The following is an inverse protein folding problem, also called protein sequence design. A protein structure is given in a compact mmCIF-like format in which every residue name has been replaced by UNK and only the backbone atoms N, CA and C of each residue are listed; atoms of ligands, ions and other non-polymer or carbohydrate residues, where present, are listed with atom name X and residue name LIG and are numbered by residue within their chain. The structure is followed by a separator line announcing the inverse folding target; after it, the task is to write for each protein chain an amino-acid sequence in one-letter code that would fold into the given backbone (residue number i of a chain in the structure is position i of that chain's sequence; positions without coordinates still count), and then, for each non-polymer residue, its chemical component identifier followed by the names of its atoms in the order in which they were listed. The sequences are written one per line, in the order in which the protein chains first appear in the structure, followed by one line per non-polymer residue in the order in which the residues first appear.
data_IF_886922027162
#
_entry.id   IF_886922027162
#
_cell.length_a   1.000
_cell.length_b   1.000
_cell.length_c   1.000
_cell.angle_alpha   90.00
_cell.angle_beta   90.00
_cell.angle_gamma   90.00
#
_symmetry.space_group_name_H-M   'P 1'
#
loop_
_entity.id
_entity.type
_entity.pdbx_description
1 polymer ?
#
# COMPACT_ATOMS: atom_id res chain seq x y z
N UNK A 1 36.83 67.20 -4.11
CA UNK A 1 35.73 66.54 -3.75
C UNK A 1 34.94 66.26 -5.23
N UNK A 2 35.13 64.61 -5.10
CA UNK A 2 34.67 64.05 -6.35
C UNK A 2 32.92 64.04 -6.41
N UNK A 3 32.37 64.48 -7.37
CA UNK A 3 31.38 63.32 -7.22
C UNK A 3 30.49 63.42 -8.91
N UNK A 4 30.56 62.45 -9.13
CA UNK A 4 30.05 62.56 -10.96
C UNK A 4 28.28 61.41 -11.06
N UNK A 5 27.77 61.68 -11.70
CA UNK A 5 26.62 61.40 -12.58
C UNK A 5 25.73 60.20 -11.68
N UNK A 6 24.85 60.17 -11.55
CA UNK A 6 23.56 60.48 -12.45
C UNK A 6 23.09 58.91 -12.71
N UNK A 7 22.18 58.71 -12.79
CA UNK A 7 20.62 58.66 -14.21
C UNK A 7 19.59 57.85 -13.67
N UNK A 8 18.13 58.19 -14.04
CA UNK A 8 16.83 57.65 -13.96
C UNK A 8 16.92 56.13 -14.82
N UNK A 9 15.45 55.69 -14.51
CA UNK A 9 15.01 54.71 -15.13
C UNK A 9 14.21 53.84 -14.86
N UNK A 10 12.86 54.08 -15.25
CA UNK A 10 11.55 53.28 -15.55
C UNK A 10 10.95 52.25 -14.34
N UNK A 11 9.56 52.06 -14.83
CA UNK A 11 8.65 51.27 -13.75
C UNK A 11 8.02 50.52 -15.01
N UNK A 12 8.21 49.08 -14.66
CA UNK A 12 7.56 48.24 -15.54
C UNK A 12 6.55 47.45 -14.91
N UNK A 13 5.58 47.03 -15.26
CA UNK A 13 4.02 46.62 -14.64
C UNK A 13 3.94 44.79 -14.36
N UNK A 14 3.73 44.16 -13.43
CA UNK A 14 3.41 43.43 -13.04
C UNK A 14 2.02 42.41 -13.74
N UNK A 15 2.00 41.45 -14.31
CA UNK A 15 0.96 40.81 -15.10
C UNK A 15 0.57 40.13 -13.80
N UNK A 16 -0.83 39.99 -13.55
CA UNK A 16 -2.16 39.65 -12.57
C UNK A 16 -2.05 37.99 -13.35
N UNK A 17 -1.72 36.97 -12.04
CA UNK A 17 -2.10 35.80 -12.11
C UNK A 17 -3.80 35.44 -12.02
N UNK A 18 -4.52 35.04 -12.95
CA UNK A 18 -5.54 34.39 -12.75
C UNK A 18 -5.87 33.55 -12.22
N UNK A 19 -6.35 33.16 -11.18
CA UNK A 19 -6.62 31.76 -10.07
C UNK A 19 -7.62 31.11 -10.90
N UNK A 20 -7.43 30.69 -11.80
CA UNK A 20 -9.12 29.43 -12.29
C UNK A 20 -8.80 28.55 -11.27
N UNK A 21 -10.25 28.43 -10.60
CA UNK A 21 -11.45 27.56 -9.92
C UNK A 21 -10.96 26.35 -10.51
N UNK A 22 -10.34 24.92 -10.43
CA UNK A 22 -10.78 23.66 -10.76
C UNK A 22 -11.61 23.00 -10.01
N UNK A 23 -13.15 22.83 -10.28
CA UNK A 23 -13.70 21.82 -9.66
C UNK A 23 -13.31 20.73 -9.37
N UNK A 24 -13.47 20.26 -8.53
CA UNK A 24 -13.39 18.64 -8.04
C UNK A 24 -14.82 17.95 -8.84
N UNK A 25 -14.31 17.15 -9.90
CA UNK A 25 -15.50 16.28 -10.01
C UNK A 25 -14.84 14.68 -10.27
N UNK A 26 -15.25 14.27 -8.64
CA UNK A 26 -14.69 12.52 -8.30
C UNK A 26 -15.16 11.77 -9.93
N UNK A 27 -14.68 10.73 -10.49
CA UNK A 27 -15.72 9.93 -10.70
C UNK A 27 -14.97 8.74 -10.90
N UNK A 28 -15.66 7.34 -10.42
CA UNK A 28 -15.03 6.22 -10.19
C UNK A 28 -16.23 5.31 -11.00
N UNK A 29 -15.10 4.11 -11.32
CA UNK A 29 -16.22 2.76 -11.99
C UNK A 29 -17.42 3.12 -12.09
N UNK A 30 -17.91 2.13 -13.22
CA UNK A 30 -19.02 1.49 -13.28
C UNK A 30 -20.25 1.95 -13.84
N UNK A 31 -20.94 2.15 -15.11
CA UNK A 31 -22.20 2.30 -15.52
C UNK A 31 -23.10 0.92 -15.22
N UNK A 32 -24.72 1.84 -15.30
CA UNK A 32 -25.86 1.30 -16.21
C UNK A 32 -26.41 2.15 -16.61
N UNK A 33 -27.33 2.34 -17.48
CA UNK A 33 -27.66 3.02 -19.09
C UNK A 33 -28.69 4.01 -17.90
N UNK A 34 -28.62 5.06 -18.65
CA UNK A 34 -29.78 6.03 -18.94
C UNK A 34 -31.70 5.66 -19.34
N UNK A 35 -31.93 6.44 -18.74
CA UNK A 35 -33.62 7.22 -19.86
C UNK A 35 -33.88 9.01 -18.88
N UNK A 36 -33.94 9.01 -19.91
CA UNK A 36 -34.27 10.69 -18.93
C UNK A 36 -35.56 11.49 -18.74
N UNK A 37 -35.75 12.48 -18.05
CA UNK A 37 -36.69 13.65 -18.17
C UNK A 37 -38.13 13.53 -17.03
N UNK A 38 -37.74 15.08 -16.21
CA UNK A 38 -38.99 15.65 -15.76
C UNK A 38 -39.04 16.06 -14.01
N UNK A 39 -38.35 17.58 -13.92
CA UNK A 39 -39.57 18.66 -13.20
C UNK A 39 -39.84 18.17 -12.17
N UNK A 40 -39.38 18.92 -10.83
CA UNK A 40 -39.65 19.40 -9.40
C UNK A 40 -40.27 18.70 -8.54
N UNK A 41 -39.49 19.24 -7.29
CA UNK A 41 -40.13 19.52 -6.27
C UNK A 41 -40.06 18.66 -4.81
N UNK A 42 -39.27 19.37 -3.89
CA UNK A 42 -39.12 19.05 -2.18
C UNK A 42 -40.09 17.52 -1.65
N UNK A 43 -38.89 16.65 -0.85
CA UNK A 43 -39.38 16.73 0.36
C UNK A 43 -38.21 15.31 1.06
N UNK A 44 -37.83 15.51 2.32
CA UNK A 44 -37.19 14.94 3.19
C UNK A 44 -36.94 13.35 2.68
N UNK A 45 -35.27 13.19 3.23
CA UNK A 45 -34.90 13.12 4.17
C UNK A 45 -35.21 11.50 5.29
N UNK A 46 -34.15 10.61 5.56
CA UNK A 46 -34.12 9.40 5.99
C UNK A 46 -34.04 8.28 4.57
N UNK A 47 -32.58 7.73 4.59
CA UNK A 47 -32.82 6.66 4.26
C UNK A 47 -31.11 6.01 4.01
N UNK A 48 -29.54 6.84 4.63
CA UNK A 48 -28.20 6.75 4.24
C UNK A 48 -27.88 5.83 5.02
N UNK A 49 -28.14 4.89 6.07
CA UNK A 49 -27.75 4.07 7.46
C UNK A 49 -27.15 2.98 6.83
N UNK A 50 -27.98 1.90 5.58
CA UNK A 50 -27.51 1.03 5.87
C UNK A 50 -26.72 0.26 4.87
N UNK A 51 -26.46 1.51 3.36
CA UNK A 51 -25.45 1.16 2.50
C UNK A 51 -24.02 1.17 2.97
N UNK A 52 -24.01 2.35 3.66
CA UNK A 52 -22.35 2.58 4.88
C UNK A 52 -21.98 1.51 5.60
N UNK A 53 -22.35 0.78 5.95
CA UNK A 53 -22.20 -0.56 7.12
C UNK A 53 -22.00 -1.35 6.23
N UNK A 54 -22.33 -2.28 4.90
CA UNK A 54 -21.92 -2.99 3.89
C UNK A 54 -20.95 -2.51 3.41
N UNK A 55 -20.33 -1.64 3.21
CA UNK A 55 -19.36 -0.99 2.31
C UNK A 55 -17.56 -1.18 3.14
N UNK A 56 -18.16 -0.76 4.18
CA UNK A 56 -17.29 -1.19 5.44
C UNK A 56 -16.96 -2.67 5.63
N UNK A 57 -17.87 -3.38 5.41
CA UNK A 57 -17.55 -4.92 5.31
C UNK A 57 -16.22 -5.58 4.60
N UNK A 58 -16.86 -5.08 3.11
CA UNK A 58 -16.43 -5.55 2.61
C UNK A 58 -14.37 -4.59 1.91
N UNK A 59 -14.38 -3.65 2.38
CA UNK A 59 -13.12 -3.04 2.93
C UNK A 59 -12.13 -3.83 3.91
N UNK A 60 -13.25 -4.19 4.69
CA UNK A 60 -12.49 -5.16 5.75
C UNK A 60 -11.98 -6.85 5.04
N UNK A 61 -12.50 -7.10 4.45
CA UNK A 61 -11.97 -8.33 3.57
C UNK A 61 -11.16 -8.48 2.58
N UNK A 62 -11.11 -7.42 1.80
CA UNK A 62 -10.13 -6.98 0.46
C UNK A 62 -9.06 -6.83 1.19
N UNK A 63 -8.55 -6.35 2.61
CA UNK A 63 -7.04 -6.59 3.42
C UNK A 63 -6.31 -7.55 4.16
N UNK A 64 -7.34 -7.97 4.01
CA UNK A 64 -7.02 -9.91 4.32
C UNK A 64 -6.80 -10.41 3.41
N UNK A 65 -6.93 -10.37 2.25
CA UNK A 65 -6.66 -11.37 0.91
C UNK A 65 -5.27 -10.74 0.77
N UNK A 66 -4.74 -9.65 0.52
CA UNK A 66 -3.35 -8.96 0.22
C UNK A 66 -2.34 -9.31 1.04
N UNK A 67 -2.84 -9.92 2.48
CA UNK A 67 -1.82 -10.28 3.99
C UNK A 67 -1.17 -11.70 3.32
N UNK A 68 -2.47 -12.46 2.72
CA UNK A 68 -2.15 -14.05 2.42
C UNK A 68 -1.64 -14.36 1.71
N UNK A 69 -0.69 -13.40 0.59
CA UNK A 69 -0.13 -14.08 -0.42
C UNK A 69 1.46 -13.27 0.06
N UNK A 70 1.78 -13.48 1.33
CA UNK A 70 3.33 -12.84 1.18
C UNK A 70 3.58 -13.65 2.85
N UNK A 71 2.78 -14.27 3.46
CA UNK A 71 3.05 -14.86 4.78
C UNK A 71 3.00 -16.20 4.62
N UNK A 72 4.15 -17.07 4.61
CA UNK A 72 4.28 -18.59 4.23
C UNK A 72 3.86 -19.26 5.23
N UNK A 73 2.94 -19.11 6.49
CA UNK A 73 2.57 -19.41 7.78
C UNK A 73 1.53 -20.35 7.85
N UNK A 74 1.38 -21.36 6.94
CA UNK A 74 0.25 -22.16 7.19
C UNK A 74 0.19 -23.25 8.69
N UNK A 75 -0.93 -23.33 9.42
CA UNK A 75 -0.97 -23.89 10.43
C UNK A 75 -1.96 -24.89 10.17
N UNK A 76 -1.73 -25.47 10.15
CA UNK A 76 -2.87 -26.85 9.70
C UNK A 76 -3.07 -27.54 10.94
N UNK A 77 -4.86 -27.67 10.92
CA UNK A 77 -5.66 -27.87 12.09
C UNK A 77 -6.13 -29.31 11.22
N UNK A 78 -4.93 -30.40 11.98
CA UNK A 78 -5.24 -31.91 12.06
C UNK A 78 -6.41 -32.29 12.94
N UNK A 79 -7.69 -32.69 12.83
CA UNK A 79 -8.40 -33.42 13.82
C UNK A 79 -8.29 -34.89 13.59
N UNK A 80 -8.06 -35.26 14.65
CA UNK A 80 -8.50 -37.05 14.78
C UNK A 80 -8.84 -36.92 16.19
N UNK A 81 -10.58 -38.07 15.67
CA UNK A 81 -11.35 -37.81 16.06
C UNK A 81 -10.85 -39.67 17.04
N UNK A 82 -10.92 -39.81 18.41
CA UNK A 82 -11.33 -41.23 19.25
C UNK A 82 -12.17 -40.97 20.43
N UNK A 83 -12.75 -42.31 20.52
CA UNK A 83 -13.93 -42.54 21.57
C UNK A 83 -13.40 -42.65 22.55
N UNK A 84 -13.84 -42.86 23.97
CA UNK A 84 -14.14 -43.65 25.14
C UNK A 84 -14.83 -43.15 25.97
N UNK A 85 -15.65 -44.26 26.50
CA UNK A 85 -16.88 -43.81 27.93
C UNK A 85 -16.19 -43.71 29.31
N UNK A 86 -17.10 -43.09 30.16
CA UNK A 86 -18.04 -44.06 31.29
C UNK A 86 -16.28 -43.24 32.41
N UNK A 87 -17.04 -42.67 33.47
CA UNK A 87 -18.67 -42.80 35.16
C UNK A 87 -18.17 -41.97 35.68
N UNK A 88 -19.23 -41.91 36.80
CA UNK A 88 -19.82 -41.82 37.69
C UNK A 88 -18.93 -41.27 38.95
N UNK A 89 -19.03 -40.17 39.89
CA UNK A 89 -20.38 -39.94 40.90
C UNK A 89 -19.93 -39.75 42.21
N UNK A 90 -20.95 -38.76 43.00
CA UNK A 90 -21.03 -38.59 44.25
C UNK A 90 -20.61 -37.58 45.07
N UNK A 91 -21.76 -36.92 45.68
CA UNK A 91 -21.90 -35.77 46.18
C UNK A 91 -21.52 -36.01 48.06
N UNK A 92 -21.09 -34.85 48.82
CA UNK A 92 -21.02 -35.27 50.14
C UNK A 92 -20.54 -33.26 50.66
N UNK A 93 -20.76 -32.51 52.11
CA UNK A 93 -21.59 -31.64 52.38
C UNK A 93 -20.58 -30.67 52.61
N UNK A 94 -20.66 -29.38 52.74
CA UNK A 94 -20.13 -28.12 53.12
C UNK A 94 -20.66 -27.67 54.47
N UNK A 95 -20.03 -26.78 55.31
CA UNK A 95 -20.27 -25.80 56.26
C UNK A 95 -20.19 -24.49 55.65
N UNK A 96 -20.97 -23.54 55.59
CA UNK A 96 -21.48 -22.55 55.34
C UNK A 96 -20.73 -21.28 56.47
N UNK A 97 -20.13 -19.72 56.46
CA UNK A 97 -19.73 -19.10 57.07
C UNK A 97 -20.39 -17.89 56.22
N UNK A 98 -21.56 -16.98 56.64
CA UNK A 98 -22.20 -15.98 55.86
C UNK A 98 -21.11 -14.40 56.46
N UNK A 99 -20.89 -13.97 55.44
CA UNK A 99 -20.61 -12.24 55.68
C UNK A 99 -20.86 -11.41 54.70
N UNK A 100 -21.76 -10.19 55.25
CA UNK A 100 -23.17 -9.79 54.01
C UNK A 100 -22.77 -8.77 53.24
N UNK A 101 -23.97 -8.67 52.48
CA UNK A 101 -23.28 -8.06 51.01
C UNK A 101 -24.07 -6.25 51.42
N UNK A 102 -23.73 -5.59 50.50
CA UNK A 102 -24.43 -4.94 50.08
C UNK A 102 -23.78 -4.04 48.74
N UNK A 103 -24.77 -4.60 48.01
CA UNK A 103 -24.61 -3.95 46.33
C UNK A 103 -23.56 -3.46 45.62
N UNK A 104 -23.37 -4.11 43.98
CA UNK A 104 -24.22 -4.97 42.97
C UNK A 104 -23.76 -4.90 41.71
N UNK A 105 -22.60 -5.48 41.37
CA UNK A 105 -23.07 -5.94 39.71
C UNK A 105 -22.49 -7.70 40.52
N UNK A 106 -23.03 -8.91 40.24
CA UNK A 106 -22.64 -10.42 40.33
C UNK A 106 -21.56 -10.68 39.60
N UNK A 107 -20.43 -11.12 39.84
CA UNK A 107 -19.87 -12.03 39.43
C UNK A 107 -19.89 -13.84 39.01
N UNK A 108 -20.23 -13.98 38.67
CA UNK A 108 -20.22 -15.68 37.92
C UNK A 108 -18.75 -15.93 38.06
N UNK A 109 -18.42 -16.70 38.52
CA UNK A 109 -17.05 -17.31 38.71
C UNK A 109 -17.13 -19.04 38.60
N UNK A 110 -17.25 -19.08 37.30
CA UNK A 110 -17.72 -20.48 37.15
C UNK A 110 -15.90 -21.67 37.42
N UNK A 111 -15.45 -22.27 38.32
CA UNK A 111 -14.69 -22.94 39.37
C UNK A 111 -14.65 -24.14 37.25
N UNK A 112 -13.94 -24.36 36.68
CA UNK A 112 -13.48 -25.39 36.15
C UNK A 112 -11.88 -25.84 36.46
N UNK A 113 -11.75 -26.94 36.64
CA UNK A 113 -11.11 -27.86 36.58
C UNK A 113 -10.76 -28.33 35.16
N UNK A 114 -9.66 -28.40 34.78
CA UNK A 114 -8.95 -29.40 33.56
C UNK A 114 -8.41 -27.93 32.34
N UNK A 115 -7.05 -28.16 32.20
CA UNK A 115 -6.28 -26.96 31.63
C UNK A 115 -6.71 -26.99 30.12
N UNK A 116 -7.12 -25.47 30.18
CA UNK A 116 -6.73 -25.13 28.71
C UNK A 116 -6.82 -23.71 28.81
N UNK A 117 -5.67 -22.39 27.70
CA UNK A 117 -5.31 -21.41 28.29
C UNK A 117 -6.71 -20.00 28.30
N UNK A 118 -6.92 -19.81 29.33
CA UNK A 118 -8.42 -18.83 29.49
C UNK A 118 -7.99 -17.96 28.24
N UNK A 119 -10.03 -18.11 27.33
CA UNK A 119 -9.71 -17.01 26.60
C UNK A 119 -11.09 -16.24 27.73
N UNK A 120 -10.38 -14.68 27.97
CA UNK A 120 -11.36 -13.94 28.77
C UNK A 120 -12.21 -12.96 27.57
N UNK A 121 -13.62 -13.06 27.51
CA UNK A 121 -14.77 -12.60 26.25
C UNK A 121 -14.96 -11.49 27.38
N UNK A 122 -14.59 -10.21 27.11
CA UNK A 122 -14.96 -8.89 27.26
C UNK A 122 -16.66 -8.38 26.64
N UNK A 123 -17.72 -8.64 26.99
CA UNK A 123 -18.67 -7.74 26.32
C UNK A 123 -18.97 -6.91 27.14
N UNK A 124 -18.39 -5.86 27.58
CA UNK A 124 -19.11 -4.37 28.01
C UNK A 124 -18.78 -3.33 27.33
N UNK A 125 -20.53 -2.76 27.62
CA UNK A 125 -20.51 -1.47 27.00
C UNK A 125 -19.49 -0.62 27.17
N UNK A 126 -19.07 0.39 26.33
CA UNK A 126 -17.68 1.54 26.09
C UNK A 126 -17.42 1.85 27.55
N UNK A 127 -17.10 0.75 28.74
CA UNK A 127 -16.31 1.17 29.30
C UNK A 127 -14.57 0.96 28.44
N UNK A 128 -13.90 2.67 28.91
CA UNK A 128 -12.39 2.31 28.39
C UNK A 128 -11.57 1.26 29.05
N UNK A 129 -11.38 0.44 28.09
CA UNK A 129 -10.41 -0.66 27.98
C UNK A 129 -9.15 -0.27 27.97
N UNK A 130 -8.49 0.06 29.05
CA UNK A 130 -7.08 0.32 28.99
C UNK A 130 -6.10 -0.91 29.52
N UNK A 131 -5.41 -0.95 28.98
CA UNK A 131 -3.78 -1.70 29.45
C UNK A 131 -3.51 -1.77 30.87
N UNK A 132 -3.90 -2.70 31.80
CA UNK A 132 -3.25 -2.20 32.93
C UNK A 132 -2.35 -2.36 33.26
N UNK A 133 -1.50 -1.27 34.04
CA UNK A 133 -0.12 -1.40 34.69
C UNK A 133 0.95 -2.58 35.29
N UNK A 134 -0.15 -3.24 36.12
CA UNK A 134 0.04 -4.41 36.72
C UNK A 134 0.60 -5.70 35.38
N UNK A 135 0.24 -5.63 34.23
CA UNK A 135 0.64 -6.06 33.17
C UNK A 135 2.39 -5.95 33.39
N UNK A 136 3.15 -5.48 33.34
CA UNK A 136 4.65 -4.91 33.36
C UNK A 136 4.97 -5.73 34.27
N UNK A 137 4.13 -6.85 35.72
CA UNK A 137 4.94 -7.80 36.40
C UNK A 137 4.78 -9.02 35.97
N UNK A 138 4.76 -9.44 34.81
CA UNK A 138 4.70 -10.11 34.27
C UNK A 138 6.52 -10.39 33.38
N UNK A 139 7.31 -10.65 34.15
CA UNK A 139 8.36 -10.34 33.74
C UNK A 139 9.08 -11.76 32.86
N UNK A 140 8.33 -12.67 33.01
CA UNK A 140 9.09 -13.83 31.86
C UNK A 140 7.99 -14.26 30.60
N UNK A 141 6.94 -12.67 30.32
CA UNK A 141 6.41 -12.54 29.16
C UNK A 141 7.15 -12.61 28.07
N UNK A 142 7.28 -13.41 26.95
CA UNK A 142 7.60 -13.06 25.45
C UNK A 142 7.00 -12.97 24.39
N UNK A 143 4.94 -12.89 24.60
CA UNK A 143 4.63 -12.35 23.58
C UNK A 143 3.13 -11.47 24.27
N UNK A 144 2.73 -10.76 23.89
CA UNK A 144 1.80 -9.83 24.13
C UNK A 144 1.22 -9.48 22.82
N UNK A 145 -0.17 -10.29 23.19
CA UNK A 145 -0.96 -9.76 21.61
C UNK A 145 -2.40 -9.41 22.31
N UNK A 146 -2.53 -8.25 21.64
CA UNK A 146 -4.13 -7.41 22.37
C UNK A 146 -5.27 -7.22 21.53
N UNK A 147 -4.49 -7.44 20.01
CA UNK A 147 -5.12 -7.57 18.35
C UNK A 147 -6.19 -7.32 18.40
N UNK A 148 -6.95 -6.66 17.50
CA UNK A 148 -8.71 -6.64 17.51
C UNK A 148 -9.64 -6.40 18.57
N UNK A 149 -9.44 -5.23 19.57
CA UNK A 149 -9.97 -5.60 20.65
C UNK A 149 -10.49 -3.45 20.81
N UNK A 150 -11.14 -3.38 21.87
CA UNK A 150 -11.44 -2.18 22.06
C UNK A 150 -10.26 -1.29 23.02
N UNK A 151 -9.29 -1.58 23.10
CA UNK A 151 -8.34 -0.94 23.88
C UNK A 151 -7.91 0.47 23.77
N UNK A 152 -7.82 1.15 24.34
CA UNK A 152 -7.55 2.65 24.37
C UNK A 152 -6.94 3.61 25.53
N UNK A 153 -6.68 4.72 25.59
CA UNK A 153 -5.65 5.07 26.86
C UNK A 153 -4.30 5.19 26.70
N UNK A 154 -4.09 5.49 26.98
CA UNK A 154 -1.74 5.28 27.37
C UNK A 154 -1.39 3.97 27.19
N UNK A 155 -0.33 4.00 27.30
CA UNK A 155 0.21 2.37 26.81
C UNK A 155 1.19 2.77 28.55
N UNK A 156 0.80 1.53 29.29
CA UNK A 156 1.42 2.30 30.82
C UNK A 156 2.99 1.50 30.80
N UNK A 157 3.74 2.74 31.22
CA UNK A 157 5.44 3.01 31.46
C UNK A 157 5.62 1.63 31.98
N UNK A 158 5.25 1.10 33.07
CA UNK A 158 5.54 -0.15 33.33
C UNK A 158 5.58 -1.35 32.57
N UNK A 159 5.17 -1.45 31.17
CA UNK A 159 5.44 -2.37 30.26
C UNK A 159 6.86 -2.02 30.13
N UNK A 160 7.54 -1.40 29.88
CA UNK A 160 9.02 -1.44 30.12
C UNK A 160 9.81 -2.51 30.72
N UNK A 161 9.04 -2.79 32.06
CA UNK A 161 9.70 -3.53 32.57
C UNK A 161 10.02 -5.33 31.93
N UNK A 162 8.77 -5.68 30.40
CA UNK A 162 8.96 -6.45 29.90
C UNK A 162 10.09 -7.09 29.14
N UNK A 163 11.19 -6.87 29.64
CA UNK A 163 12.48 -7.06 28.90
C UNK A 163 12.98 -8.35 28.41
N UNK A 164 11.47 -9.32 28.38
CA UNK A 164 11.57 -10.57 27.92
C UNK A 164 11.07 -10.94 26.08
N UNK A 165 10.32 -9.85 26.62
CA UNK A 165 9.42 -9.49 25.41
C UNK A 165 9.68 -9.69 24.28
N UNK A 166 9.47 -10.54 22.90
CA UNK A 166 9.79 -10.59 21.54
C UNK A 166 8.64 -10.52 20.77
N UNK A 167 7.76 -9.88 21.02
CA UNK A 167 6.38 -9.72 19.94
C UNK A 167 5.48 -9.05 20.81
N UNK A 168 5.25 -7.72 20.16
CA UNK A 168 4.41 -6.88 20.54
C UNK A 168 2.95 -6.62 19.36
N UNK A 169 1.60 -7.10 19.95
CA UNK A 169 0.65 -7.31 18.78
C UNK A 169 -0.61 -5.97 19.01
N UNK A 170 -0.31 -4.89 18.82
CA UNK A 170 -1.48 -3.78 19.13
C UNK A 170 -2.39 -3.62 18.02
N UNK A 171 -2.57 -4.71 16.90
CA UNK A 171 -2.74 -3.98 15.80
C UNK A 171 -4.83 -3.96 15.81
N UNK A 172 -5.22 -3.47 15.07
CA UNK A 172 -6.75 -3.22 15.63
C UNK A 172 -7.40 -2.75 16.50
N UNK A 173 -6.80 -2.02 17.13
CA UNK A 173 -7.45 -0.82 18.49
C UNK A 173 -7.36 0.65 18.22
N UNK A 174 -8.28 0.91 19.96
CA UNK A 174 -8.18 1.88 19.75
C UNK A 174 -6.97 3.29 20.30
N UNK A 175 -5.85 2.74 20.64
CA UNK A 175 -4.99 3.62 21.02
C UNK A 175 -5.03 4.95 20.41
N UNK A 176 -5.14 6.18 20.65
CA UNK A 176 -5.03 7.28 20.41
C UNK A 176 -3.75 8.32 21.38
N UNK A 177 -2.70 7.78 21.61
CA UNK A 177 -1.67 8.44 22.22
C UNK A 177 -0.54 8.58 21.46
N UNK A 178 0.79 9.40 21.86
CA UNK A 178 1.86 9.08 21.31
C UNK A 178 2.28 7.40 21.18
N UNK A 179 3.32 7.03 20.27
CA UNK A 179 4.31 5.69 20.72
C UNK A 179 5.68 6.09 21.69
N UNK A 180 4.98 5.09 23.02
CA UNK A 180 6.15 5.82 24.07
C UNK A 180 7.35 5.25 23.50
N UNK A 181 8.69 6.11 24.38
CA UNK A 181 9.67 6.20 23.64
C UNK A 181 10.45 5.04 24.54
N UNK A 182 9.96 4.38 25.87
CA UNK A 182 9.99 2.76 26.62
C UNK A 182 10.55 2.10 25.59
N UNK A 183 10.08 1.94 24.44
CA UNK A 183 9.58 0.96 23.32
C UNK A 183 11.28 0.43 23.08
N UNK A 184 12.16 1.77 22.96
CA UNK A 184 13.44 1.48 22.55
C UNK A 184 14.08 1.27 23.74
N UNK A 185 13.71 0.61 24.93
CA UNK A 185 14.47 -0.24 25.90
C UNK A 185 14.19 -1.38 26.04
N UNK A 186 13.12 -2.04 24.97
CA UNK A 186 12.84 -3.72 24.73
C UNK A 186 13.67 -4.24 23.29
N UNK A 187 15.06 -4.70 23.46
CA UNK A 187 16.49 -5.08 23.28
C UNK A 187 15.92 -6.59 22.77
N UNK A 188 14.86 -7.43 23.43
CA UNK A 188 14.63 -8.41 22.62
C UNK A 188 13.61 -8.36 21.66
N UNK A 189 12.72 -7.07 21.25
CA UNK A 189 11.22 -7.14 20.54
C UNK A 189 12.14 -7.44 19.41
N UNK A 190 11.47 -8.64 18.80
CA UNK A 190 12.06 -8.88 17.54
C UNK A 190 10.33 -8.53 16.31
N UNK A 191 9.23 -8.06 16.75
CA UNK A 191 8.11 -8.37 15.86
C UNK A 191 7.20 -6.99 16.82
N UNK A 192 7.24 -5.83 15.83
CA UNK A 192 6.02 -4.98 16.57
C UNK A 192 5.10 -4.00 15.40
N UNK A 193 3.43 -4.96 15.88
CA UNK A 193 2.63 -4.71 15.33
C UNK A 193 1.89 -3.83 16.20
N UNK A 194 1.92 -2.09 15.48
CA UNK A 194 1.16 -1.04 16.25
C UNK A 194 -0.37 -0.54 15.09
N UNK A 195 -0.07 -1.35 13.96
CA UNK A 195 -0.88 -0.59 12.90
C UNK A 195 -1.99 -0.72 12.84
N UNK A 196 -3.03 0.34 12.21
CA UNK A 196 -4.43 0.32 12.06
C UNK A 196 -4.60 0.62 13.41
N UNK A 197 -4.16 1.75 14.22
CA UNK A 197 -4.72 2.63 15.29
C UNK A 197 -5.14 4.22 15.32
N UNK A 198 -5.34 4.13 16.47
CA UNK A 198 -5.10 6.51 15.89
C UNK A 198 -4.29 6.97 16.73
N UNK A 199 -2.84 6.47 16.22
CA UNK A 199 -1.64 6.83 17.44
C UNK A 199 -1.34 7.98 16.14
N UNK A 200 -0.78 9.25 17.17
CA UNK A 200 -0.03 10.16 16.88
C UNK A 200 1.33 10.94 17.75
N UNK A 201 1.44 12.14 17.23
CA UNK A 201 2.59 12.60 17.64
C UNK A 201 4.21 11.58 16.46
N UNK A 202 5.25 12.38 17.14
CA UNK A 202 5.88 11.64 15.97
C UNK A 202 7.04 10.06 16.11
N UNK A 203 7.53 9.57 15.50
CA UNK A 203 8.07 8.31 15.68
C UNK A 203 9.29 8.76 16.62
N UNK A 204 9.37 7.84 17.77
CA UNK A 204 10.59 8.18 18.77
C UNK A 204 11.67 7.77 18.24
N UNK A 205 13.10 8.62 18.41
CA UNK A 205 13.88 8.36 17.82
C UNK A 205 14.76 7.17 18.48
N UNK A 206 14.22 6.83 19.72
CA UNK A 206 14.44 5.44 20.91
C UNK A 206 14.50 4.07 20.22
N UNK A 207 13.63 4.04 18.71
CA UNK A 207 12.89 2.88 18.53
C UNK A 207 14.38 2.63 17.75
N UNK A 208 15.31 3.03 17.24
CA UNK A 208 16.37 2.73 16.94
C UNK A 208 17.29 2.38 17.90
N UNK A 209 17.31 2.28 18.66
CA UNK A 209 17.97 1.37 20.21
C UNK A 209 17.73 0.06 19.96
N UNK A 210 16.63 -0.69 19.12
CA UNK A 210 16.00 -1.75 19.45
C UNK A 210 16.68 -2.73 18.16
N UNK A 211 17.55 -3.34 19.06
CA UNK A 211 18.59 -4.11 18.12
C UNK A 211 18.47 -5.23 17.38
N UNK A 212 17.38 -5.87 17.96
CA UNK A 212 16.75 -7.45 17.70
C UNK A 212 15.91 -7.37 16.91
N UNK A 213 15.33 -6.06 16.44
CA UNK A 213 13.51 -5.50 15.88
C UNK A 213 13.86 -6.07 13.85
N UNK A 214 12.98 -7.13 13.51
CA UNK A 214 13.31 -7.06 12.24
C UNK A 214 11.80 -7.11 11.75
N UNK A 215 10.60 -6.72 12.77
CA UNK A 215 9.46 -6.30 12.09
C UNK A 215 9.06 -4.79 12.72
N UNK A 216 8.42 -3.89 12.35
CA UNK A 216 8.02 -2.49 12.54
C UNK A 216 6.69 -1.98 11.40
N UNK A 217 5.95 -2.46 12.07
CA UNK A 217 4.40 -1.98 11.47
C UNK A 217 3.61 -0.97 12.51
N UNK A 218 3.99 0.57 11.99
CA UNK A 218 3.05 1.16 12.30
C UNK A 218 1.93 1.62 10.98
N UNK A 219 1.66 1.25 10.11
CA UNK A 219 0.82 1.53 9.02
C UNK A 219 -0.29 2.02 9.43
N UNK A 220 -1.10 2.75 8.44
CA UNK A 220 -2.55 3.05 9.32
C UNK A 220 -2.67 3.84 10.96
N UNK A 221 -1.88 4.57 10.82
CA UNK A 221 -2.05 5.08 12.18
C UNK A 221 -2.36 7.05 11.45
N UNK A 222 -1.98 8.00 12.64
CA UNK A 222 -2.30 9.77 12.78
C UNK A 222 -0.81 9.98 13.12
N UNK A 223 0.91 9.05 12.47
CA UNK A 223 1.55 9.50 12.71
C UNK A 223 2.03 11.01 12.31
N UNK A 224 3.04 11.97 12.41
CA UNK A 224 3.55 12.79 11.96
C UNK A 224 5.24 13.24 12.19
N UNK A 225 5.63 14.19 11.47
CA UNK A 225 6.77 14.62 11.44
C UNK A 225 7.57 14.11 10.59
N UNK A 226 9.15 13.81 10.89
CA UNK A 226 9.74 12.91 9.89
C UNK A 226 10.15 11.47 10.57
N UNK A 227 10.53 10.75 9.66
CA UNK A 227 10.97 9.38 9.71
C UNK A 227 12.70 9.82 10.30
N UNK A 228 12.94 8.86 11.53
CA UNK A 228 13.98 8.86 12.56
C UNK A 228 15.25 7.97 11.67
N UNK A 229 15.90 8.87 11.26
CA UNK A 229 17.48 8.06 10.58
C UNK A 229 17.82 7.39 11.62
N UNK A 230 17.55 7.06 12.92
CA UNK A 230 18.16 6.38 13.62
C UNK A 230 17.93 5.01 13.41
N UNK A 231 16.11 4.52 12.85
CA UNK A 231 15.58 3.21 12.53
C UNK A 231 16.22 2.69 11.80
N UNK A 232 17.58 3.00 10.80
CA UNK A 232 18.11 2.78 9.46
C UNK A 232 19.44 2.58 10.36
N UNK A 233 19.77 2.11 11.34
CA UNK A 233 21.00 1.37 12.16
C UNK A 233 20.72 -0.13 12.82
N UNK A 234 19.21 -0.18 12.60
CA UNK A 234 18.82 -0.85 13.02
C UNK A 234 19.40 -2.72 12.32
N UNK A 235 20.32 -3.04 12.14
CA UNK A 235 21.03 -4.50 11.50
C UNK A 235 20.21 -5.49 11.20
N UNK A 236 19.37 -5.99 11.93
CA UNK A 236 18.56 -7.15 12.11
C UNK A 236 16.99 -6.61 11.44
N UNK A 237 16.92 -5.60 11.33
CA UNK A 237 15.62 -4.93 10.68
C UNK A 237 15.25 -5.91 9.07
N UNK A 238 14.26 -6.67 8.69
CA UNK A 238 13.69 -6.76 7.42
C UNK A 238 13.02 -6.08 6.99
N UNK A 239 11.95 -5.45 7.81
CA UNK A 239 10.55 -4.82 7.04
C UNK A 239 10.17 -3.94 8.13
N UNK A 240 9.92 -2.44 6.74
CA UNK A 240 9.55 -1.64 7.38
C UNK A 240 8.09 -0.74 6.94
N UNK A 241 7.13 -0.84 7.53
CA UNK A 241 6.13 -0.21 7.08
C UNK A 241 5.94 0.68 7.71
N UNK A 242 5.57 2.02 7.71
CA UNK A 242 4.90 3.33 7.98
C UNK A 242 3.60 3.94 6.54
N UNK A 243 2.89 3.04 6.27
CA UNK A 243 2.40 3.58 4.90
C UNK A 243 0.79 4.04 5.73
N UNK A 244 0.13 4.64 5.29
CA UNK A 244 -1.13 5.79 5.63
C UNK A 244 -0.32 6.36 7.33
N UNK A 245 0.09 7.18 6.96
CA UNK A 245 0.29 8.04 8.12
C UNK A 245 0.59 9.43 7.40
N UNK A 246 0.94 10.83 8.38
CA UNK A 246 1.23 11.95 7.99
C UNK A 246 2.95 12.18 8.00
N UNK A 247 3.75 11.10 7.65
CA UNK A 247 4.77 11.78 7.52
C UNK A 247 5.79 12.65 6.87
N UNK A 248 6.19 13.78 7.29
CA UNK A 248 6.99 14.74 6.46
C UNK A 248 8.51 14.47 6.06
N UNK A 249 8.89 15.81 5.35
CA UNK A 249 10.12 15.65 5.05
C UNK A 249 10.48 14.54 3.75
N UNK A 250 11.81 14.60 3.44
CA UNK A 250 12.75 14.00 2.78
C UNK A 250 13.04 12.55 3.09
N UNK A 251 13.18 11.85 2.10
CA UNK A 251 13.57 10.26 2.64
C UNK A 251 15.05 10.15 3.95
N UNK A 252 14.61 9.35 5.27
CA UNK A 252 16.43 9.56 5.67
C UNK A 252 17.07 9.22 5.29
N UNK A 253 18.46 10.03 6.12
CA UNK A 253 19.49 9.46 5.16
C UNK A 253 19.93 7.80 5.65
N UNK A 254 20.42 7.11 5.15
CA UNK A 254 21.21 5.93 5.48
C UNK A 254 22.45 5.99 5.46
N UNK A 255 23.31 5.79 6.12
CA UNK A 255 24.58 5.86 6.66
C UNK A 255 25.52 4.72 7.07
N UNK A 256 24.42 2.96 7.37
CA UNK A 256 24.51 2.24 7.61
C UNK A 256 24.28 0.99 6.74
N UNK A 257 25.20 -0.13 6.70
CA UNK A 257 24.65 -1.32 5.72
C UNK A 257 23.87 -2.13 6.74
N UNK A 258 22.47 -2.26 5.82
CA UNK A 258 21.24 -2.65 6.63
C UNK A 258 20.84 -4.01 6.24
N UNK A 259 21.96 -5.32 6.36
CA UNK A 259 21.66 -6.84 5.27
C UNK A 259 20.54 -7.78 5.30
N UNK A 260 19.51 -6.88 6.44
CA UNK A 260 17.96 -7.57 6.20
C UNK A 260 17.13 -7.23 5.83
N UNK A 261 17.01 -6.26 5.68
CA UNK A 261 16.49 -5.37 5.34
C UNK A 261 15.55 -4.93 3.36
N UNK A 262 14.54 -6.28 3.92
CA UNK A 262 13.93 -6.38 2.21
C UNK A 262 12.79 -5.81 1.68
N UNK A 263 12.07 -4.88 3.15
CA UNK A 263 10.85 -4.56 2.66
C UNK A 263 10.61 -3.04 3.55
N UNK A 264 10.51 -2.04 2.37
CA UNK A 264 10.22 -0.97 2.50
C UNK A 264 9.32 0.31 1.98
N UNK A 265 8.53 0.18 3.44
CA UNK A 265 6.61 0.50 2.62
C UNK A 265 6.14 1.89 3.34
N UNK A 266 6.07 3.01 2.82
CA UNK A 266 6.08 4.40 2.56
C UNK A 266 5.37 5.11 2.08
N UNK A 267 3.83 3.93 1.85
CA UNK A 267 3.15 4.82 0.85
C UNK A 267 1.84 5.89 1.92
N UNK A 268 1.49 6.52 0.93
CA UNK A 268 0.52 7.76 1.42
C UNK A 268 1.16 8.03 2.60
N UNK A 269 1.90 9.00 2.45
CA UNK A 269 2.50 10.16 3.71
C UNK A 269 2.54 11.54 2.58
N UNK A 270 3.20 12.31 3.70
CA UNK A 270 3.64 13.50 2.82
C UNK A 270 5.19 13.68 2.55
N UNK A 271 5.86 12.52 2.28
CA UNK A 271 7.12 12.67 2.50
C UNK A 271 7.49 13.80 1.01
N UNK A 272 8.77 14.16 1.17
CA UNK A 272 8.93 15.24 -0.52
C UNK A 272 10.27 14.97 -1.00
N UNK A 273 11.28 15.96 -1.81
CA UNK A 273 12.29 15.78 -2.04
C UNK A 273 12.87 14.45 -2.92
N UNK A 274 13.65 14.80 -3.00
CA UNK A 274 14.62 13.66 -4.10
C UNK A 274 15.02 12.20 -3.69
N UNK A 275 15.05 10.83 -4.30
CA UNK A 275 15.37 9.70 -3.62
C UNK A 275 16.69 9.88 -3.89
N UNK A 276 17.25 9.33 -2.71
CA UNK A 276 18.36 9.20 -2.08
C UNK A 276 19.63 8.32 -3.37
N UNK A 277 20.33 9.19 -3.67
CA UNK A 277 21.33 8.44 -5.07
C UNK A 277 21.88 7.49 -4.55
N UNK A 278 22.47 7.10 -3.23
CA UNK A 278 22.91 6.44 -2.41
C UNK A 278 22.05 5.12 -1.77
N UNK A 279 20.70 5.12 -2.38
CA UNK A 279 19.87 4.23 -0.85
C UNK A 279 20.22 2.60 -1.32
N UNK A 280 20.58 2.20 -2.41
CA UNK A 280 21.01 0.77 -2.82
C UNK A 280 22.22 0.45 -2.19
N UNK A 281 23.06 1.61 -2.17
CA UNK A 281 24.48 0.87 -1.80
C UNK A 281 24.57 0.52 -0.49
N UNK A 282 23.83 0.85 0.45
CA UNK A 282 23.32 0.13 2.13
C UNK A 282 22.21 -1.02 2.11
N UNK A 283 20.89 -0.92 1.30
CA UNK A 283 20.40 -1.91 1.62
C UNK A 283 20.53 -3.20 0.43
N UNK A 284 21.59 -3.93 0.45
CA UNK A 284 22.11 -5.15 -0.47
C UNK A 284 20.83 -5.89 -0.80
N UNK A 285 19.85 -6.32 0.34
CA UNK A 285 18.90 -7.39 0.23
C UNK A 285 17.62 -7.04 -0.14
N UNK A 286 17.35 -5.20 -0.34
CA UNK A 286 16.10 -5.01 -0.82
C UNK A 286 15.78 -5.53 -1.85
N UNK A 287 14.05 -5.91 -1.31
CA UNK A 287 13.26 -6.25 -2.56
C UNK A 287 12.32 -5.42 -3.18
N UNK A 288 11.67 -4.65 -1.43
CA UNK A 288 10.66 -3.90 -2.13
C UNK A 288 10.80 -2.50 -1.68
N UNK A 289 10.42 -1.80 -2.87
CA UNK A 289 10.83 -0.49 -1.96
C UNK A 289 9.22 0.61 -2.89
N UNK A 290 8.17 0.60 -1.65
CA UNK A 290 6.94 1.27 -2.01
C UNK A 290 6.84 2.34 -1.32
N UNK A 291 7.04 4.03 -2.48
CA UNK A 291 6.83 4.95 -1.79
C UNK A 291 5.57 6.00 -2.60
N UNK A 292 4.47 5.05 -3.21
CA UNK A 292 3.71 5.69 -3.88
C UNK A 292 2.48 6.35 -3.18
N UNK A 293 2.39 7.42 -3.53
CA UNK A 293 0.77 8.88 -3.39
C UNK A 293 2.32 9.46 -2.20
N UNK A 294 3.10 10.01 -2.19
CA UNK A 294 3.56 11.31 -1.54
C UNK A 294 3.63 12.52 -2.12
N UNK A 295 4.95 13.20 -2.19
CA UNK A 295 5.53 14.35 -2.83
C UNK A 295 6.55 14.14 -3.08
N UNK A 296 7.81 13.29 -3.35
CA UNK A 296 8.88 13.26 -3.89
C UNK A 296 8.98 13.84 -5.25
N UNK A 297 10.08 14.48 -5.55
CA UNK A 297 10.27 14.89 -6.32
C UNK A 297 12.22 15.08 -6.99
N UNK A 298 11.89 15.75 -8.12
CA UNK A 298 13.52 15.48 -9.07
C UNK A 298 13.39 14.51 -9.76
N UNK A 299 14.58 14.02 -10.10
CA UNK A 299 14.56 12.71 -11.40
C UNK A 299 15.06 11.96 -10.51
N UNK A 300 14.07 10.43 -10.65
CA UNK A 300 14.50 9.02 -10.07
C UNK A 300 16.36 9.11 -10.52
N UNK A 301 17.10 8.34 -9.75
CA UNK A 301 18.46 8.54 -9.62
C UNK A 301 19.14 7.06 -10.56
N UNK A 302 19.67 7.13 -11.37
CA UNK A 302 19.97 6.04 -12.30
C UNK A 302 20.64 5.02 -11.08
N UNK A 303 21.10 5.11 -10.20
CA UNK A 303 22.12 4.47 -9.17
C UNK A 303 20.76 3.32 -8.63
N UNK A 304 19.63 3.59 -8.42
CA UNK A 304 18.60 2.69 -7.93
C UNK A 304 18.71 1.26 -9.06
N UNK A 305 18.81 1.29 -10.01
CA UNK A 305 19.92 0.25 -10.64
C UNK A 305 20.06 -0.88 -9.59
N UNK A 306 21.23 -0.28 -8.46
CA UNK A 306 22.23 -0.91 -7.61
C UNK A 306 20.87 -1.95 -6.93
N UNK A 307 20.39 -1.45 -6.80
CA UNK A 307 18.72 -2.45 -5.89
C UNK A 307 18.64 -3.72 -6.70
N UNK A 308 19.56 -4.58 -6.98
CA UNK A 308 19.92 -5.87 -7.49
C UNK A 308 18.42 -6.76 -7.43
N UNK A 309 18.30 -6.57 -6.06
CA UNK A 309 17.44 -8.22 -5.24
C UNK A 309 16.06 -7.27 -5.41
N UNK A 310 15.62 -6.30 -6.10
CA UNK A 310 14.67 -5.52 -5.94
C UNK A 310 13.51 -5.91 -7.17
N UNK A 311 12.44 -6.74 -6.47
CA UNK A 311 11.10 -7.53 -7.09
C UNK A 311 10.19 -6.29 -7.36
N UNK A 312 9.83 -5.13 -6.33
CA UNK A 312 8.98 -4.15 -6.63
C UNK A 312 9.55 -2.64 -5.85
N UNK A 313 9.68 -1.54 -7.53
CA UNK A 313 9.68 -0.29 -7.40
C UNK A 313 8.12 0.58 -7.70
N UNK A 314 7.78 1.00 -6.79
CA UNK A 314 6.50 1.44 -6.80
C UNK A 314 6.81 3.04 -6.40
N UNK A 315 6.62 3.72 -7.49
CA UNK A 315 7.02 5.35 -7.30
C UNK A 315 5.63 6.39 -7.65
N UNK A 316 4.51 5.64 -8.08
CA UNK A 316 2.98 6.00 -8.56
C UNK A 316 2.84 7.34 -7.90
N UNK A 317 2.02 7.92 -7.99
CA UNK A 317 1.62 9.15 -7.73
C UNK A 317 2.14 10.34 -6.73
N UNK A 318 3.47 10.85 -7.29
CA UNK A 318 4.55 11.56 -7.08
C UNK A 318 4.13 12.96 -7.91
N UNK A 319 5.92 13.61 -7.21
CA UNK A 319 6.49 14.92 -8.64
C UNK A 319 7.36 14.48 -9.47
N UNK A 320 7.66 13.21 -9.45
CA UNK A 320 8.98 12.73 -10.26
C UNK A 320 8.82 13.39 -12.04
N UNK A 321 10.29 14.18 -12.30
CA UNK A 321 10.25 14.87 -13.12
C UNK A 321 11.38 14.18 -13.84
N UNK A 322 11.96 14.44 -15.48
CA UNK A 322 12.80 13.80 -15.98
C UNK A 322 12.62 12.72 -16.66
N UNK A 323 13.29 11.73 -17.10
CA UNK A 323 13.38 10.73 -17.94
C UNK A 323 13.70 9.31 -17.18
N UNK A 324 12.71 8.57 -17.55
CA UNK A 324 12.84 7.10 -17.20
C UNK A 324 14.33 6.70 -16.82
N UNK A 325 14.94 5.78 -16.19
CA UNK A 325 16.62 5.97 -16.06
C UNK A 325 16.34 4.68 -16.75
N UNK A 326 17.37 4.51 -17.90
CA UNK A 326 17.80 3.17 -18.98
C UNK A 326 18.16 2.03 -18.08
N UNK A 327 18.77 2.31 -16.69
CA UNK A 327 19.39 1.72 -15.51
C UNK A 327 18.49 0.31 -14.92
N UNK A 328 17.18 1.05 -15.07
CA UNK A 328 15.82 0.35 -14.83
C UNK A 328 15.95 -1.52 -15.19
N UNK A 329 16.40 -1.08 -17.06
CA UNK A 329 16.74 -2.21 -17.53
C UNK A 329 17.61 -3.58 -17.28
N UNK A 330 18.42 -2.98 -16.07
CA UNK A 330 19.42 -3.79 -15.49
C UNK A 330 19.21 -5.17 -14.26
N UNK A 331 17.97 -4.18 -13.85
CA UNK A 331 16.90 -4.79 -12.98
C UNK A 331 16.55 -5.85 -12.70
N UNK A 332 17.42 -7.21 -13.27
CA UNK A 332 16.49 -8.32 -13.93
C UNK A 332 15.63 -8.89 -12.64
N UNK A 333 15.60 -8.80 -11.20
CA UNK A 333 14.61 -9.37 -10.60
C UNK A 333 13.48 -8.90 -10.63
N UNK A 334 13.55 -7.99 -10.94
CA UNK A 334 12.05 -6.41 -10.95
C UNK A 334 10.89 -7.42 -11.37
N UNK A 335 9.71 -7.31 -10.95
CA UNK A 335 8.32 -8.13 -11.42
C UNK A 335 7.17 -7.00 -11.43
N UNK A 336 7.45 -5.91 -11.13
CA UNK A 336 6.38 -4.95 -10.55
C UNK A 336 6.91 -3.39 -10.43
N UNK A 337 7.02 -2.46 -11.63
CA UNK A 337 7.45 -1.53 -11.96
C UNK A 337 6.32 -0.65 -12.35
N UNK A 338 6.01 0.64 -10.91
CA UNK A 338 4.79 1.80 -10.90
C UNK A 338 5.33 2.69 -11.17
N UNK A 339 5.13 3.62 -12.10
CA UNK A 339 6.06 5.04 -12.34
C UNK A 339 4.93 5.78 -12.89
N UNK A 340 3.67 5.38 -12.83
CA UNK A 340 1.97 6.30 -13.07
C UNK A 340 2.10 7.25 -12.08
N UNK A 341 1.53 8.83 -12.91
CA UNK A 341 0.96 10.01 -12.25
C UNK A 341 2.10 10.27 -11.35
N UNK A 342 3.21 10.79 -12.30
CA UNK A 342 4.14 11.69 -12.09
C UNK A 342 4.68 12.68 -13.14
N UNK A 343 5.53 13.48 -13.69
CA UNK A 343 5.63 14.30 -14.25
C UNK A 343 7.00 13.64 -14.96
N UNK A 344 7.29 12.69 -15.58
CA UNK A 344 8.34 11.95 -16.14
C UNK A 344 7.82 12.06 -17.94
N UNK A 345 9.41 12.66 -18.56
CA UNK A 345 9.02 12.79 -20.24
C UNK A 345 10.00 12.25 -20.86
N UNK A 346 9.89 12.44 -22.03
CA UNK A 346 10.48 11.81 -22.43
C UNK A 346 10.21 10.51 -23.28
N UNK A 347 11.10 9.75 -23.82
CA UNK A 347 10.81 7.97 -24.54
C UNK A 347 10.66 7.09 -23.45
N UNK A 348 9.79 6.24 -23.85
CA UNK A 348 10.31 5.17 -22.87
C UNK A 348 11.57 4.31 -23.48
N UNK A 349 12.47 4.11 -22.47
CA UNK A 349 13.60 3.55 -22.79
C UNK A 349 13.50 2.12 -23.21
N UNK A 350 14.24 1.58 -23.80
CA UNK A 350 14.20 0.07 -24.62
C UNK A 350 14.66 -0.73 -24.23
N UNK A 351 15.66 -0.71 -23.18
CA UNK A 351 15.98 -1.10 -22.11
C UNK A 351 15.00 -2.06 -21.11
N UNK A 352 13.79 -1.43 -21.03
CA UNK A 352 12.89 -2.38 -20.13
C UNK A 352 12.31 -3.37 -20.47
N UNK A 353 12.50 -3.48 -21.91
CA UNK A 353 12.55 -5.11 -22.49
C UNK A 353 13.09 -5.85 -22.35
N UNK A 354 14.38 -5.37 -21.46
CA UNK A 354 15.03 -6.89 -20.89
C UNK A 354 14.71 -7.39 -19.42
N UNK A 355 13.36 -6.75 -19.16
CA UNK A 355 13.07 -7.41 -17.48
C UNK A 355 12.63 -8.16 -17.79
N UNK A 356 13.12 -9.78 -17.80
CA UNK A 356 12.69 -10.74 -17.95
C UNK A 356 11.40 -11.75 -17.11
N UNK A 357 11.61 -10.97 -15.89
CA UNK A 357 10.69 -11.04 -14.89
C UNK A 357 9.40 -10.61 -14.71
N UNK A 358 9.19 -9.22 -15.58
CA UNK A 358 7.92 -7.99 -15.33
C UNK A 358 6.76 -9.12 -15.46
N UNK A 359 5.98 -8.47 -14.37
CA UNK A 359 4.60 -8.89 -14.22
C UNK A 359 4.12 -7.74 -14.51
N UNK A 360 4.25 -6.64 -14.50
CA UNK A 360 3.47 -5.86 -14.21
C UNK A 360 4.53 -4.20 -14.48
N UNK A 361 3.64 -3.26 -15.77
CA UNK A 361 4.17 -2.29 -16.14
C UNK A 361 3.51 -1.50 -16.28
N UNK A 362 3.50 -0.28 -15.31
CA UNK A 362 2.64 0.92 -15.27
C UNK A 362 2.96 2.31 -15.09
N UNK A 363 2.94 2.93 -16.04
CA UNK A 363 3.79 4.34 -16.69
C UNK A 363 2.40 5.63 -17.07
N UNK A 364 1.08 5.06 -16.65
CA UNK A 364 0.00 5.87 -16.68
C UNK A 364 0.11 7.04 -16.26
N UNK A 365 -0.30 8.18 -16.97
CA UNK A 365 -0.44 9.91 -16.32
C UNK A 365 0.51 10.18 -16.16
N UNK A 366 1.58 10.60 -17.30
CA UNK A 366 2.74 11.18 -17.51
C UNK A 366 2.93 11.91 -18.67
N UNK A 367 4.08 12.43 -19.27
CA UNK A 367 4.13 13.38 -20.44
C UNK A 367 5.28 12.94 -21.38
N UNK A 368 4.91 11.19 -21.19
CA UNK A 368 5.97 10.82 -22.23
C UNK A 368 5.21 10.66 -23.65
N UNK A 369 6.63 10.55 -24.53
CA UNK A 369 6.68 10.80 -25.64
C UNK A 369 7.10 9.65 -26.55
N UNK A 370 6.88 9.64 -27.90
CA UNK A 370 7.52 8.59 -28.76
C UNK A 370 6.83 7.48 -29.06
N UNK A 371 7.36 6.49 -29.64
CA UNK A 371 6.71 4.78 -29.85
C UNK A 371 7.42 4.26 -28.33
N UNK A 372 6.22 3.04 -28.05
CA UNK A 372 6.24 2.18 -27.30
C UNK A 372 7.06 0.96 -27.58
N UNK A 373 8.57 0.56 -26.79
CA UNK A 373 9.72 -0.37 -27.47
C UNK A 373 9.09 -1.70 -27.77
N UNK A 374 9.33 -2.11 -29.02
CA UNK A 374 8.88 -3.20 -29.56
C UNK A 374 9.05 -4.65 -28.80
N UNK A 375 10.44 -4.36 -28.22
CA UNK A 375 10.91 -5.70 -26.99
C UNK A 375 9.81 -5.98 -26.09
N UNK A 376 9.34 -4.57 -25.23
CA UNK A 376 8.27 -4.66 -24.27
C UNK A 376 7.20 -5.86 -24.58
N UNK A 377 6.72 -5.42 -26.22
CA UNK A 377 5.76 -6.59 -25.87
C UNK A 377 6.29 -8.22 -25.94
N UNK A 378 7.58 -8.71 -26.12
CA UNK A 378 8.14 -9.63 -25.80
C UNK A 378 8.24 -10.44 -24.56
N UNK A 379 7.67 -9.73 -23.67
CA UNK A 379 8.11 -9.85 -22.58
C UNK A 379 7.17 -11.27 -21.85
N UNK A 380 6.95 -12.42 -21.70
CA UNK A 380 6.66 -13.46 -21.38
C UNK A 380 6.36 -13.72 -20.47
N UNK A 381 6.62 -12.73 -19.15
CA UNK A 381 5.92 -12.80 -17.81
C UNK A 381 4.92 -11.56 -17.58
N UNK A 382 4.61 -10.78 -18.74
CA UNK A 382 3.78 -9.62 -18.51
C UNK A 382 2.36 -9.83 -18.25
N UNK A 383 1.49 -9.39 -17.13
CA UNK A 383 -0.01 -9.70 -16.81
C UNK A 383 -0.69 -8.37 -16.93
N UNK A 384 -0.03 -7.51 -16.79
CA UNK A 384 -0.36 -5.73 -16.86
C UNK A 384 1.04 -5.22 -17.90
N UNK A 385 0.40 -4.41 -18.40
CA UNK A 385 0.42 -2.88 -19.33
C UNK A 385 -0.54 -1.95 -19.01
N UNK A 386 0.41 -1.01 -18.43
CA UNK A 386 -0.70 0.72 -18.41
C UNK A 386 0.13 1.80 -18.36
N UNK A 387 0.05 2.29 -19.98
CA UNK A 387 0.47 3.41 -20.41
C UNK A 387 -0.48 4.58 -20.92
N UNK A 388 -1.77 4.08 -20.12
CA UNK A 388 -2.85 5.75 -20.29
C UNK A 388 -2.19 6.70 -20.01
N UNK A 389 -2.89 7.62 -21.08
CA UNK A 389 -3.23 9.78 -20.93
C UNK A 389 -1.53 9.58 -20.55
N UNK A 390 -0.53 9.55 -21.71
CA UNK A 390 0.39 10.06 -22.00
C UNK A 390 0.26 10.54 -23.37
N UNK A 391 1.36 11.05 -24.33
CA UNK A 391 1.87 11.61 -25.45
C UNK A 391 2.25 10.33 -26.41
N UNK A 392 2.42 8.94 -26.20
CA UNK A 392 2.77 8.23 -26.92
C UNK A 392 2.13 8.15 -28.72
N UNK A 393 2.84 7.53 -29.63
CA UNK A 393 3.09 7.60 -31.35
C UNK A 393 2.94 6.52 -31.22
N UNK A 394 3.08 6.20 -33.05
CA UNK A 394 3.30 5.07 -33.44
C UNK A 394 1.72 3.96 -33.14
N UNK A 395 2.53 2.29 -33.66
CA UNK A 395 1.52 1.75 -34.08
C UNK A 395 1.82 0.47 -32.94
N UNK A 396 0.79 -0.24 -32.71
CA UNK A 396 0.98 -1.30 -32.35
C UNK A 396 1.66 -2.39 -33.16
N UNK A 397 2.78 -3.31 -32.28
CA UNK A 397 3.17 -4.15 -33.12
C UNK A 397 2.33 -5.63 -33.84
N UNK A 398 2.46 -5.48 -35.37
CA UNK A 398 1.47 -6.09 -36.15
C UNK A 398 1.39 -7.30 -36.20
N UNK A 399 2.62 -8.23 -35.42
CA UNK A 399 3.21 -9.44 -35.84
C UNK A 399 3.13 -10.49 -34.53
N UNK A 400 2.66 -11.70 -34.34
CA UNK A 400 2.99 -12.47 -32.98
C UNK A 400 3.14 -11.70 -31.33
N UNK A 401 2.64 -10.44 -31.50
CA UNK A 401 2.37 -10.05 -29.92
C UNK A 401 1.68 -11.08 -29.37
N UNK A 402 0.35 -11.60 -29.23
CA UNK A 402 0.00 -12.50 -28.42
C UNK A 402 1.03 -13.78 -28.04
N UNK A 403 1.87 -14.38 -29.09
CA UNK A 403 2.27 -15.28 -29.15
C UNK A 403 3.80 -14.83 -27.98
N UNK A 404 4.07 -13.75 -27.92
CA UNK A 404 5.22 -13.39 -26.74
C UNK A 404 4.73 -13.04 -25.48
N UNK A 405 3.25 -12.50 -25.64
CA UNK A 405 2.65 -12.31 -24.55
C UNK A 405 1.35 -13.45 -23.66
N UNK A 406 1.91 -14.57 -23.75
CA UNK A 406 0.89 -15.77 -23.61
C UNK A 406 0.22 -15.23 -22.08
N UNK A 407 0.55 -14.49 -21.13
CA UNK A 407 -0.12 -14.21 -19.76
C UNK A 407 -0.51 -13.12 -19.43
N UNK A 408 -0.86 -12.23 -21.08
CA UNK A 408 -1.19 -10.96 -20.88
C UNK A 408 -2.86 -10.90 -20.35
N UNK A 409 -3.46 -10.37 -19.41
CA UNK A 409 -4.64 -9.89 -18.82
C UNK A 409 -5.33 -8.97 -19.23
N UNK A 410 -4.09 -7.53 -19.39
CA UNK A 410 -4.50 -6.19 -18.85
C UNK A 410 -3.57 -5.44 -19.61
N UNK A 411 -4.10 -4.74 -20.63
CA UNK A 411 -3.51 -3.48 -22.09
C UNK A 411 -4.65 -2.48 -21.79
N UNK A 412 -4.06 -1.23 -20.68
CA UNK A 412 -4.54 0.06 -21.09
C UNK A 412 -3.50 0.86 -22.01
N UNK A 413 -4.14 1.88 -22.63
CA UNK A 413 -2.74 2.48 -23.80
C UNK A 413 -4.22 3.46 -23.99
N UNK A 414 -5.15 3.89 -23.44
CA UNK A 414 -6.08 4.71 -23.55
C UNK A 414 -5.72 6.12 -23.13
N UNK A 415 -5.85 7.45 -24.18
CA UNK A 415 -5.94 8.80 -23.93
C UNK A 415 -3.99 8.77 -24.32
N UNK A 416 -3.89 8.44 -25.50
CA UNK A 416 -2.56 8.69 -26.34
C UNK A 416 -2.89 9.36 -27.91
N UNK A 417 -1.46 8.93 -28.59
CA UNK A 417 -1.66 9.64 -29.88
C UNK A 417 -1.37 8.21 -31.04
N UNK A 418 -2.02 7.35 -30.37
CA UNK A 418 -1.62 6.21 -31.24
C UNK A 418 -2.07 5.71 -32.65
N UNK A 419 -1.63 5.24 -33.11
CA UNK A 419 -2.19 5.52 -34.73
C UNK A 419 -2.40 3.98 -35.64
N UNK A 420 -2.78 3.82 -36.64
CA UNK A 420 -3.05 2.39 -37.11
C UNK A 420 -4.05 1.94 -37.14
N UNK A 421 -3.97 0.72 -37.92
CA UNK A 421 -4.98 -0.41 -37.21
C UNK A 421 -4.75 -1.40 -36.08
N UNK A 422 -5.57 -1.61 -34.92
CA UNK A 422 -5.54 -2.78 -34.07
C UNK A 422 -5.05 -4.03 -34.59
N UNK A 423 -3.72 -4.35 -34.25
CA UNK A 423 -3.57 -5.47 -34.87
C UNK A 423 -4.57 -6.74 -34.66
N UNK A 424 -4.69 -7.54 -35.81
CA UNK A 424 -5.41 -9.23 -35.74
C UNK A 424 -5.16 -10.22 -34.60
N UNK A 425 -3.58 -9.85 -34.43
CA UNK A 425 -3.18 -10.80 -33.90
C UNK A 425 -3.40 -10.42 -31.96
N UNK A 426 -3.98 -8.90 -31.51
CA UNK A 426 -4.57 -8.44 -30.32
C UNK A 426 -5.84 -9.53 -30.03
N UNK A 427 -6.35 -9.75 -31.11
CA UNK A 427 -7.87 -10.78 -30.69
C UNK A 427 -7.50 -11.79 -30.30
N UNK A 428 -6.22 -12.67 -30.48
CA UNK A 428 -5.35 -14.25 -30.18
C UNK A 428 -4.75 -13.92 -28.77
N UNK A 429 -4.51 -12.77 -28.34
CA UNK A 429 -4.27 -12.85 -26.81
C UNK A 429 -5.50 -13.47 -25.70
N UNK A 430 -5.66 -14.85 -25.45
CA UNK A 430 -7.24 -15.65 -25.43
C UNK A 430 -6.91 -15.08 -23.39
N UNK A 431 -5.99 -14.68 -22.80
CA UNK A 431 -5.69 -14.37 -21.66
C UNK A 431 -6.38 -13.31 -21.04
N UNK A 432 -6.64 -12.26 -22.21
CA UNK A 432 -7.24 -10.58 -22.23
C UNK A 432 -8.25 -10.78 -21.68
N UNK A 433 -8.52 -9.93 -20.38
CA UNK A 433 -9.70 -9.55 -19.49
C UNK A 433 -10.08 -8.15 -19.93
N UNK A 434 -9.22 -7.06 -19.92
CA UNK A 434 -9.49 -5.50 -19.97
C UNK A 434 -8.81 -5.40 -21.48
N UNK A 435 -9.28 -4.77 -22.26
CA UNK A 435 -8.86 -3.98 -23.32
C UNK A 435 -9.21 -2.76 -23.30
N UNK A 436 -8.00 -1.38 -23.15
CA UNK A 436 -8.76 -0.26 -23.15
C UNK A 436 -7.51 0.91 -23.98
N UNK A 437 -8.28 0.86 -25.10
CA UNK A 437 -7.72 1.76 -26.28
C UNK A 437 -8.24 3.27 -26.64
N UNK A 438 -9.10 3.70 -25.88
CA UNK A 438 -9.91 4.69 -25.90
C UNK A 438 -9.51 5.86 -26.30
N UNK A 439 -9.61 7.19 -26.66
CA UNK A 439 -8.84 8.30 -26.95
C UNK A 439 -7.77 8.19 -27.53
N UNK A 440 -7.71 7.46 -28.85
CA UNK A 440 -6.24 7.28 -29.64
C UNK A 440 -6.83 7.50 -31.12
N UNK A 441 -6.04 7.17 -32.18
CA UNK A 441 -6.07 7.43 -33.43
C UNK A 441 -5.90 6.46 -34.28
N UNK A 442 -6.64 4.97 -33.64
CA UNK A 442 -6.60 3.85 -34.14
C UNK A 442 -7.69 3.54 -35.51
N UNK A 443 -7.31 3.10 -36.38
CA UNK A 443 -8.10 3.74 -37.78
C UNK A 443 -8.62 1.44 -38.05
N UNK A 444 -9.62 1.71 -39.28
CA UNK A 444 -9.84 -0.04 -39.60
C UNK A 444 -10.97 0.06 -39.09
N UNK A 445 -11.28 -1.62 -39.73
CA UNK A 445 -12.60 -2.24 -38.95
C UNK A 445 -12.27 -3.46 -37.65
N UNK A 446 -13.06 -3.76 -36.51
CA UNK A 446 -12.98 -4.65 -35.77
C UNK A 446 -13.64 -5.71 -36.69
N UNK A 447 -11.99 -6.58 -36.70
CA UNK A 447 -12.63 -7.82 -37.18
C UNK A 447 -12.88 -8.57 -36.52
N UNK A 448 -14.17 -9.83 -36.88
CA UNK A 448 -15.17 -11.15 -36.10
C UNK A 448 -14.25 -11.40 -35.19
N UNK A 449 -12.34 -11.85 -35.28
CA UNK A 449 -11.97 -12.48 -34.80
C UNK A 449 -11.94 -12.13 -32.79
N UNK A 450 -12.38 -10.77 -32.91
CA UNK A 450 -12.29 -9.94 -31.43
C UNK A 450 -13.47 -11.07 -30.70
N UNK A 451 -14.03 -12.25 -31.28
CA UNK A 451 -14.64 -12.85 -30.72
C UNK A 451 -14.10 -14.15 -30.17
N UNK A 452 -13.07 -14.31 -30.11
CA UNK A 452 -11.60 -15.32 -29.84
C UNK A 452 -11.39 -14.58 -28.04
N UNK A 453 -11.57 -13.32 -27.89
CA UNK A 453 -10.86 -12.81 -26.61
C UNK A 453 -12.21 -13.65 -25.42
N UNK A 454 -12.56 -14.78 -25.40
CA UNK A 454 -13.64 -15.20 -24.22
C UNK A 454 -13.24 -14.84 -22.99
N UNK A 455 -12.50 -14.41 -22.85
CA UNK A 455 -12.59 -13.78 -21.34
C UNK A 455 -12.36 -12.49 -20.69
N UNK A 456 -12.60 -11.89 -21.72
CA UNK A 456 -12.70 -9.66 -21.68
C UNK A 456 -13.88 -9.73 -21.33
N UNK A 457 -14.09 -8.94 -20.24
CA UNK A 457 -14.95 -8.48 -19.53
C UNK A 457 -15.23 -7.07 -19.32
N UNK A 458 -14.15 -6.26 -20.14
CA UNK A 458 -14.32 -4.57 -20.32
C UNK A 458 -13.50 -4.28 -21.73
N UNK A 459 -14.25 -3.87 -22.91
CA UNK A 459 -13.23 -3.55 -23.85
C UNK A 459 -13.72 -1.93 -24.14
N UNK A 460 -12.47 -0.92 -24.12
CA UNK A 460 -12.83 0.43 -24.36
C UNK A 460 -12.22 0.64 -25.93
N UNK A 461 -13.12 1.05 -26.76
CA UNK A 461 -12.13 1.38 -27.94
C UNK A 461 -12.77 3.06 -28.65
N UNK A 462 -13.99 3.51 -27.27
CA UNK A 462 -14.22 4.73 -28.08
C UNK A 462 -13.40 5.92 -28.10
N UNK A 463 -14.16 6.78 -29.13
CA UNK A 463 -12.85 8.07 -29.58
C UNK A 463 -11.86 7.79 -30.09
N UNK A 464 -11.71 6.84 -30.92
CA UNK A 464 -11.24 6.49 -32.08
C UNK A 464 -11.62 6.55 -33.49
N UNK A 465 -10.83 6.51 -34.85
CA UNK A 465 -11.15 6.66 -36.01
C UNK A 465 -11.65 5.37 -36.70
N UNK A 466 -12.30 4.18 -35.77
CA UNK A 466 -12.82 3.16 -36.34
C UNK A 466 -13.92 2.98 -36.98
N UNK A 467 -13.75 2.17 -38.29
CA UNK A 467 -14.64 2.20 -39.10
C UNK A 467 -15.72 0.61 -39.52
N UNK A 468 -16.57 0.72 -40.38
CA UNK A 468 -16.66 -0.24 -41.00
C UNK A 468 -18.15 -0.97 -40.25
N UNK A 469 -18.69 -2.51 -40.74
CA UNK A 469 -19.96 -3.24 -39.60
C UNK A 469 -18.98 -4.01 -38.43
N UNK A 470 -19.64 -3.57 -37.51
CA UNK A 470 -19.59 -4.63 -36.12
C UNK A 470 -20.06 -5.72 -35.79
#
# INVERSE_FOLDING_TARGET
MVDTSASAGAAVSAPSIVAKSLSLSTIGDTGKTDVQNGSNSNTNGQNTNSAFKHQLSQLKNMSSQQYNNSSGYNYQRGSRVSHKNNNSGVNGPTPTVEWGSMGGTSLLWSFGFYGHPLLVYYIGTAALCTVPPQLGNLSFLQLLDIRNNSFSGSLPDELAQLRRLKLVNFMFSSFHVEIPSWFGSLSKLQYMFLNNNNLVGTIPLSLGNMSSLQVLDLSFNQLSGTIPSSIFQISSLERLNLSYNQLSDSFPSINFNLPSLQVIHFKSNSLSGGLPSHICNYLPNLKMLALSRNMFDGQIPSTISKCQQLQMLSLSYNNFIGYIPKEIGNMTMLKKLYLGINELQGEIPHELGSLARLEVLSLRNNILTGTIPSRIFNLSSLRMMDFTDNSLTGNLPPENMCQHLPVLQELYMSGNKLTGRIPNNLWQCSNLQIVSLSYNQFEGSIPRDIGNLTLINQLFLGYNNLIGTI
#
